data_IF_977763136060
#
_entry.id   IF_977763136060
#
_cell.length_a   1.000
_cell.length_b   1.000
_cell.length_c   1.000
_cell.angle_alpha   90.00
_cell.angle_beta   90.00
_cell.angle_gamma   90.00
#
_symmetry.space_group_name_H-M   'P 1'
#
loop_
_entity.id
_entity.type
_entity.pdbx_description
1 polymer ?
#
# COMPACT_ATOMS: atom_id res chain seq x y z
N UNK A 1 11.09 19.20 -7.51
CA UNK A 1 10.99 18.59 -6.38
C UNK A 1 11.34 19.46 -5.04
N UNK A 2 10.42 19.12 -3.64
CA UNK A 2 11.13 19.60 -2.34
C UNK A 2 12.32 18.73 -2.02
N UNK A 3 13.26 19.83 -1.35
CA UNK A 3 14.48 19.25 -0.51
C UNK A 3 14.69 19.73 0.82
N UNK A 4 14.62 17.98 1.22
CA UNK A 4 14.43 18.40 2.97
C UNK A 4 15.63 18.54 3.50
N UNK A 5 15.87 19.13 4.36
CA UNK A 5 16.90 19.09 5.18
C UNK A 5 16.91 18.23 6.54
N UNK A 6 17.98 17.56 7.17
CA UNK A 6 18.39 17.24 8.33
C UNK A 6 17.72 15.62 7.94
N UNK A 7 16.67 14.98 9.13
CA UNK A 7 15.30 14.03 8.86
C UNK A 7 14.29 14.64 8.49
N UNK A 8 14.16 15.35 8.14
CA UNK A 8 12.99 15.61 7.74
C UNK A 8 12.52 14.89 6.42
N UNK A 9 10.99 14.69 5.71
CA UNK A 9 11.04 14.02 4.17
C UNK A 9 9.45 14.56 3.98
N UNK A 10 9.06 13.75 3.16
CA UNK A 10 7.58 14.09 2.49
C UNK A 10 7.89 15.04 1.44
N UNK A 11 5.80 15.05 0.50
CA UNK A 11 6.30 15.96 -0.41
C UNK A 11 6.09 17.26 0.09
N UNK A 12 6.28 17.65 0.85
CA UNK A 12 6.26 19.23 1.60
C UNK A 12 7.40 18.93 3.00
N UNK A 13 7.91 18.07 3.19
CA UNK A 13 9.12 18.47 4.43
C UNK A 13 8.54 18.27 5.56
N UNK A 14 6.99 18.07 5.78
CA UNK A 14 6.57 18.34 6.95
C UNK A 14 6.80 16.63 7.65
N UNK A 15 6.93 15.71 7.40
CA UNK A 15 7.37 14.36 7.62
C UNK A 15 8.79 13.97 8.09
N UNK A 16 8.83 12.94 9.27
CA UNK A 16 10.26 12.75 9.69
C UNK A 16 10.79 11.42 8.78
N UNK A 17 11.96 11.22 8.63
CA UNK A 17 12.80 10.13 7.94
C UNK A 17 11.91 8.44 8.26
N UNK A 18 12.18 7.66 7.84
CA UNK A 18 11.83 6.51 8.65
C UNK A 18 12.83 6.39 9.64
N UNK A 19 12.29 6.04 10.87
CA UNK A 19 13.01 5.35 11.88
C UNK A 19 13.13 7.23 12.90
N UNK A 20 12.79 7.91 12.07
CA UNK A 20 12.49 9.40 13.43
C UNK A 20 11.19 9.53 13.36
N UNK A 21 10.69 10.55 14.49
CA UNK A 21 9.31 11.12 15.20
C UNK A 21 10.22 12.18 15.48
N UNK A 22 8.55 12.89 16.15
CA UNK A 22 8.68 14.23 16.82
C UNK A 22 8.39 15.05 16.30
N UNK A 23 8.45 16.34 16.19
CA UNK A 23 8.02 17.67 15.66
C UNK A 23 9.07 18.25 14.92
N UNK A 24 10.37 17.78 15.39
CA UNK A 24 11.87 18.51 14.95
C UNK A 24 12.20 17.05 14.88
N UNK A 25 12.02 15.70 14.30
CA UNK A 25 12.22 14.32 13.56
C UNK A 25 13.64 14.02 14.07
N UNK A 26 13.89 14.14 15.40
CA UNK A 26 15.14 13.65 16.10
C UNK A 26 15.31 12.66 17.81
N UNK A 27 13.63 12.33 17.61
CA UNK A 27 13.73 11.00 18.41
C UNK A 27 13.58 9.53 17.27
N UNK A 28 14.82 9.32 17.80
CA UNK A 28 14.67 7.67 17.62
C UNK A 28 13.46 6.72 17.42
N UNK A 29 12.83 6.19 16.62
CA UNK A 29 11.76 4.59 16.92
C UNK A 29 12.47 3.48 16.39
N UNK A 30 12.29 2.64 16.97
CA UNK A 30 12.34 1.41 16.30
C UNK A 30 10.66 0.60 16.05
N UNK A 31 10.20 -0.19 15.29
CA UNK A 31 9.11 -0.68 15.12
C UNK A 31 9.66 -2.00 14.17
N UNK A 32 8.73 -3.28 14.84
CA UNK A 32 9.09 -4.52 14.75
C UNK A 32 7.90 -4.83 14.11
N UNK A 33 8.17 -5.17 12.95
CA UNK A 33 7.43 -6.15 12.16
C UNK A 33 6.85 -7.57 12.20
N UNK A 34 5.85 -8.47 12.81
CA UNK A 34 5.58 -9.13 13.77
C UNK A 34 5.01 -10.24 13.23
N UNK A 35 5.34 -11.53 13.21
CA UNK A 35 4.30 -12.46 12.33
C UNK A 35 2.82 -12.39 12.62
N UNK A 36 1.85 -12.20 11.34
CA UNK A 36 0.58 -12.35 11.69
C UNK A 36 -0.14 -13.26 12.93
N UNK A 37 0.12 -14.57 12.74
CA UNK A 37 -0.10 -15.70 13.48
C UNK A 37 0.45 -15.49 15.16
N UNK A 38 1.44 -14.50 15.49
CA UNK A 38 1.92 -14.17 16.48
C UNK A 38 1.46 -13.16 17.38
N UNK A 39 0.40 -12.42 16.86
CA UNK A 39 -0.57 -11.00 17.06
C UNK A 39 -1.39 -11.43 17.98
N UNK A 40 -1.43 -10.60 19.28
CA UNK A 40 -2.84 -10.95 19.96
C UNK A 40 -4.08 -10.69 19.51
N UNK A 41 -5.27 -10.81 19.78
CA UNK A 41 -6.05 -10.98 19.26
C UNK A 41 -6.66 -9.32 18.83
N UNK A 42 -6.38 -8.05 19.70
CA UNK A 42 -6.63 -7.15 19.76
C UNK A 42 -5.84 -6.02 18.64
N UNK A 43 -4.27 -6.63 18.44
CA UNK A 43 -3.27 -6.45 17.65
C UNK A 43 -3.76 -6.52 16.14
N UNK A 44 -4.15 -8.02 16.09
CA UNK A 44 -5.41 -8.71 14.94
C UNK A 44 -6.41 -7.82 14.50
N UNK A 45 -7.20 -7.08 15.32
CA UNK A 45 -8.38 -6.35 14.88
C UNK A 45 -8.21 -5.11 14.54
N UNK A 46 -7.58 -4.65 15.52
CA UNK A 46 -6.36 -3.14 15.17
C UNK A 46 -5.69 -3.24 13.41
N UNK A 47 -4.84 -4.39 12.96
CA UNK A 47 -4.79 -4.35 11.73
C UNK A 47 -5.75 -4.88 10.52
N UNK A 48 -6.14 -5.35 11.02
CA UNK A 48 -7.67 -5.51 9.73
C UNK A 48 -8.69 -4.46 9.80
N UNK A 49 -8.89 -3.99 11.12
CA UNK A 49 -10.00 -2.35 11.01
C UNK A 49 -8.29 -1.65 10.30
N UNK A 50 -7.47 -1.12 10.52
CA UNK A 50 -6.99 0.22 9.43
C UNK A 50 -6.85 -0.48 8.60
N UNK A 51 -6.92 -1.61 7.88
CA UNK A 51 -6.94 -1.99 6.29
C UNK A 51 -7.99 -1.28 5.50
N UNK A 52 -8.97 -1.80 6.67
CA UNK A 52 -10.51 -1.34 6.06
C UNK A 52 -10.77 0.32 6.47
N UNK A 53 -10.03 0.94 7.31
CA UNK A 53 -10.44 2.60 7.21
C UNK A 53 -9.92 3.08 5.58
N UNK A 54 -8.29 1.98 5.57
CA UNK A 54 -7.91 2.68 4.13
C UNK A 54 -7.89 2.25 3.18
N UNK A 55 -9.05 1.39 3.12
CA UNK A 55 -9.63 1.01 1.92
C UNK A 55 -11.34 1.97 1.71
N UNK A 56 -11.53 2.43 2.42
CA UNK A 56 -12.45 3.39 2.59
C UNK A 56 -12.32 4.80 2.55
N UNK A 57 -10.81 5.67 3.15
CA UNK A 57 -10.49 6.63 3.54
C UNK A 57 -10.03 7.17 1.87
N UNK A 58 -10.40 8.49 1.42
CA UNK A 58 -9.85 8.81 0.47
C UNK A 58 -8.32 9.60 0.84
N UNK A 59 -7.14 9.34 -0.08
CA UNK A 59 -6.18 9.52 0.17
C UNK A 59 -6.29 11.72 -0.10
N UNK A 60 -5.58 12.32 1.10
CA UNK A 60 -5.78 13.80 1.10
C UNK A 60 -4.67 13.95 0.70
N UNK A 61 -3.49 13.59 0.47
CA UNK A 61 -1.95 14.17 -0.22
C UNK A 61 -1.88 13.15 -1.71
N UNK A 62 -2.51 12.70 -1.84
CA UNK A 62 -2.31 11.63 -3.05
C UNK A 62 -3.55 11.49 -4.54
N UNK A 63 -3.19 12.27 -5.44
CA UNK A 63 -4.55 11.56 -6.29
C UNK A 63 -4.05 11.16 -7.74
N UNK A 64 -4.62 10.26 -8.53
CA UNK A 64 -4.00 9.29 -9.76
C UNK A 64 -4.54 9.77 -10.95
N UNK A 65 -3.31 10.00 -11.59
CA UNK A 65 -3.63 10.11 -12.83
C UNK A 65 -4.29 9.24 -14.16
N UNK A 66 -5.52 9.70 -14.48
CA UNK A 66 -6.68 8.67 -15.23
C UNK A 66 -6.11 8.92 -17.21
N UNK A 67 -5.37 9.66 -17.30
CA UNK A 67 -4.71 9.93 -18.53
C UNK A 67 -3.40 9.82 -18.83
N UNK A 68 -2.43 9.82 -19.88
CA UNK A 68 -1.01 9.94 -20.57
C UNK A 68 -0.97 11.50 -20.55
N UNK A 69 0.43 11.72 -20.35
CA UNK A 69 0.37 13.24 -20.47
C UNK A 69 0.01 13.99 -21.69
N UNK A 70 0.40 12.89 -22.61
CA UNK A 70 -0.20 13.55 -23.62
C UNK A 70 -1.63 14.04 -23.82
N UNK A 71 -2.54 13.64 -23.27
CA UNK A 71 -4.12 13.38 -23.07
C UNK A 71 -4.17 14.80 -22.48
N UNK A 72 -3.77 14.88 -21.39
CA UNK A 72 -3.80 15.95 -21.09
C UNK A 72 -2.99 17.37 -21.41
N UNK A 73 -3.20 17.80 -22.32
CA UNK A 73 -1.98 18.37 -23.05
C UNK A 73 -1.44 18.84 -22.75
N UNK A 74 0.04 17.85 -22.35
CA UNK A 74 1.33 18.03 -21.90
C UNK A 74 1.17 19.10 -20.66
N UNK A 75 0.45 18.64 -19.88
CA UNK A 75 0.22 19.44 -18.45
C UNK A 75 -1.11 20.73 -18.26
N UNK A 76 -1.34 20.92 -18.82
CA UNK A 76 -2.47 21.94 -19.24
C UNK A 76 -3.92 21.90 -19.03
N UNK A 77 -4.40 20.46 -19.14
CA UNK A 77 -5.80 19.88 -19.01
C UNK A 77 -5.57 18.90 -17.86
N UNK A 78 -5.43 18.89 -16.50
CA UNK A 78 -4.95 18.08 -15.83
C UNK A 78 -6.17 16.96 -15.42
N UNK A 79 -5.77 15.50 -15.89
CA UNK A 79 -6.87 14.40 -15.56
C UNK A 79 -6.41 13.47 -14.37
N UNK A 80 -6.96 14.01 -13.04
CA UNK A 80 -6.57 12.78 -12.03
C UNK A 80 -7.98 13.04 -11.29
N UNK A 81 -7.88 11.69 -10.33
CA UNK A 81 -8.79 10.95 -9.71
C UNK A 81 -8.51 10.57 -8.40
N UNK A 82 -9.57 11.51 -7.34
CA UNK A 82 -9.56 10.98 -5.74
C UNK A 82 -9.45 9.38 -5.69
N UNK A 83 -8.89 8.94 -4.95
CA UNK A 83 -8.46 7.46 -4.22
C UNK A 83 -8.41 7.17 -3.04
N UNK A 84 -8.80 6.13 -2.58
CA UNK A 84 -8.70 5.62 -1.17
C UNK A 84 -7.36 5.26 -1.21
N UNK A 85 -6.98 5.40 0.24
CA UNK A 85 -5.69 5.19 0.79
C UNK A 85 -4.88 3.81 0.15
N UNK A 86 -5.65 3.01 0.54
CA UNK A 86 -5.33 1.28 0.00
C UNK A 86 -5.11 1.29 -1.48
N UNK A 87 -6.29 1.96 -2.13
CA UNK A 87 -6.56 1.93 -3.42
C UNK A 87 -4.98 2.51 -4.30
N UNK A 88 -4.88 3.74 -3.74
CA UNK A 88 -3.43 4.41 -4.11
C UNK A 88 -2.24 3.68 -4.29
N UNK A 89 -1.56 2.26 -3.31
CA UNK A 89 -0.97 1.09 -3.40
C UNK A 89 -1.54 0.86 -4.40
N UNK A 90 -2.37 0.10 -4.75
CA UNK A 90 -2.76 -1.18 -5.45
C UNK A 90 -2.80 -0.33 -7.02
N UNK A 91 -2.89 0.88 -7.40
CA UNK A 91 -2.53 1.23 -8.47
C UNK A 91 -0.97 2.01 -8.86
N UNK A 92 -0.21 2.20 -7.49
CA UNK A 92 1.34 2.43 -7.57
C UNK A 92 1.89 1.46 -8.29
N UNK A 93 1.62 0.00 -7.51
CA UNK A 93 1.97 -0.89 -8.11
C UNK A 93 1.23 -1.80 -9.28
N UNK A 94 0.12 -1.40 -9.89
CA UNK A 94 -0.59 -1.60 -11.56
C UNK A 94 0.58 -0.74 -12.16
N UNK A 95 0.73 0.42 -11.97
CA UNK A 95 1.26 1.24 -12.75
C UNK A 95 2.56 1.37 -12.90
N UNK A 96 3.45 0.18 -12.15
CA UNK A 96 4.72 0.27 -12.30
C UNK A 96 5.14 -1.17 -13.61
N UNK A 97 3.67 -2.39 -13.02
CA UNK A 97 3.77 -3.47 -14.20
C UNK A 97 2.87 -3.25 -15.32
N UNK A 98 2.08 -2.83 -15.57
CA UNK A 98 1.54 -2.65 -16.56
C UNK A 98 2.22 -1.80 -18.29
N UNK A 99 1.81 -2.98 -19.21
CA UNK A 99 2.64 -2.56 -20.52
C UNK A 99 2.57 -1.04 -20.69
N UNK A 100 3.16 -0.62 -21.06
CA UNK A 100 4.29 0.76 -21.38
C UNK A 100 3.80 0.88 -22.87
N UNK A 101 3.11 1.88 -22.69
CA UNK A 101 2.21 2.78 -24.09
C UNK A 101 3.66 3.24 -24.99
N UNK A 102 3.65 2.60 -26.22
CA UNK A 102 4.62 3.60 -26.75
C UNK A 102 3.92 4.86 -27.83
N UNK A 103 2.71 5.03 -28.03
CA UNK A 103 1.59 5.68 -29.05
C UNK A 103 0.88 4.93 -29.66
N UNK A 104 -0.48 5.35 -29.80
CA UNK A 104 -1.45 5.00 -30.75
C UNK A 104 -2.38 3.73 -29.88
N UNK A 105 -2.14 2.37 -30.54
CA UNK A 105 -2.52 1.15 -29.65
C UNK A 105 -1.34 0.16 -29.64
N UNK A 106 0.28 1.20 -29.71
CA UNK A 106 1.15 -0.17 -29.49
C UNK A 106 1.31 0.14 -28.10
N UNK A 107 1.69 -1.21 -27.34
CA UNK A 107 2.36 -1.35 -26.26
C UNK A 107 3.59 -2.19 -26.10
N UNK A 108 4.71 -1.81 -25.01
CA UNK A 108 5.45 -2.95 -24.80
C UNK A 108 5.26 -3.65 -23.53
N UNK A 109 4.73 -5.12 -23.67
CA UNK A 109 4.29 -6.09 -22.82
C UNK A 109 5.87 -6.70 -21.89
N UNK A 110 7.02 -6.28 -22.40
CA UNK A 110 7.88 -7.14 -21.38
C UNK A 110 9.40 -6.11 -20.96
N UNK A 111 8.26 -5.25 -19.92
CA UNK A 111 8.81 -4.17 -19.82
C UNK A 111 8.23 -4.26 -17.98
N UNK A 112 8.95 -4.20 -17.22
CA UNK A 112 8.39 -4.43 -15.49
C UNK A 112 9.22 -3.55 -15.20
N UNK A 113 8.70 -2.27 -14.25
CA UNK A 113 9.44 -1.53 -13.26
C UNK A 113 9.80 -1.62 -12.08
N UNK A 114 9.25 -2.93 -11.69
CA UNK A 114 8.80 -3.30 -10.05
C UNK A 114 9.73 -4.88 -9.89
N UNK A 115 9.12 -5.83 -11.01
CA UNK A 115 9.73 -7.22 -10.97
C UNK A 115 10.64 -7.50 -12.13
N UNK A 116 11.21 -8.89 -11.78
CA UNK A 116 12.11 -9.10 -12.86
C UNK A 116 13.80 -8.71 -13.27
N UNK A 117 13.97 -8.09 -12.59
CA UNK A 117 15.26 -6.95 -12.05
C UNK A 117 15.79 -6.54 -10.59
N UNK A 118 16.55 -6.11 -10.70
CA UNK A 118 17.32 -5.67 -8.94
C UNK A 118 16.36 -4.71 -8.53
N UNK A 119 15.39 -3.92 -8.97
CA UNK A 119 14.62 -3.29 -8.44
C UNK A 119 13.58 -4.06 -8.02
N UNK A 120 13.56 -5.55 -8.25
CA UNK A 120 12.62 -5.70 -7.20
C UNK A 120 12.16 -5.72 -5.70
N UNK A 121 13.30 -5.80 -4.93
CA UNK A 121 13.38 -6.20 -3.45
C UNK A 121 13.21 -4.46 -3.01
N UNK A 122 13.83 -3.37 -3.74
CA UNK A 122 14.42 -1.82 -2.86
C UNK A 122 12.37 -1.50 -3.28
N UNK A 123 12.38 -1.83 -4.70
CA UNK A 123 10.95 -1.03 -4.78
C UNK A 123 9.55 -1.07 -3.79
N UNK A 124 9.27 -2.67 -3.41
CA UNK A 124 8.50 -3.47 -2.62
C UNK A 124 9.20 -2.94 -1.21
N UNK A 125 10.36 -2.61 -1.21
CA UNK A 125 10.05 -2.30 0.67
C UNK A 125 10.04 -1.13 0.77
N UNK A 126 10.54 -0.29 -0.21
CA UNK A 126 9.90 1.05 -0.24
C UNK A 126 7.98 1.17 -0.04
N UNK A 127 7.97 0.74 -0.99
CA UNK A 127 6.18 0.62 -1.17
C UNK A 127 5.53 0.27 0.46
N UNK A 128 6.20 -1.13 1.19
CA UNK A 128 5.57 -1.14 2.56
C UNK A 128 5.91 -0.41 3.32
N UNK A 129 7.18 0.77 3.36
CA UNK A 129 7.71 1.36 3.92
C UNK A 129 6.61 2.91 3.81
N UNK A 130 6.27 3.25 2.81
CA UNK A 130 4.89 4.10 2.47
C UNK A 130 3.87 3.89 3.06
N UNK A 131 3.00 2.68 2.57
CA UNK A 131 2.05 2.10 2.80
C UNK A 131 1.59 2.17 4.40
N UNK A 132 2.69 2.00 4.93
CA UNK A 132 2.45 1.57 6.74
C UNK A 132 2.59 2.95 7.41
N UNK A 133 3.29 3.76 6.58
CA UNK A 133 3.66 5.59 6.91
C UNK A 133 2.25 5.83 6.87
N UNK A 134 1.74 6.40 5.27
CA UNK A 134 -0.10 6.67 5.37
C UNK A 134 -0.95 5.80 6.10
N UNK A 135 -0.73 4.42 6.53
CA UNK A 135 -1.75 4.20 7.29
C UNK A 135 -1.61 4.69 8.70
N UNK A 136 -0.53 5.14 9.44
CA UNK A 136 -0.02 5.62 10.33
C UNK A 136 -0.32 6.75 10.66
N UNK A 137 -0.38 7.75 9.78
CA UNK A 137 -0.97 9.25 9.60
C UNK A 137 -2.69 8.84 9.65
N UNK A 138 -3.08 8.24 8.59
CA UNK A 138 -4.61 8.44 8.56
C UNK A 138 -4.89 8.03 10.09
N UNK A 139 -4.46 7.18 10.72
CA UNK A 139 -4.64 6.66 11.87
C UNK A 139 -4.65 7.18 13.60
N UNK A 140 -3.45 8.22 13.33
CA UNK A 140 -2.71 8.20 14.26
C UNK A 140 -2.28 7.80 15.11
N UNK A 141 -1.91 6.41 15.04
CA UNK A 141 -0.93 5.54 15.54
C UNK A 141 0.09 5.17 15.16
N UNK A 142 1.20 5.98 15.91
CA UNK A 142 2.83 6.36 15.07
C UNK A 142 2.60 4.62 15.43
N UNK A 143 2.56 3.91 16.22
CA UNK A 143 3.08 2.27 16.25
C UNK A 143 2.55 1.55 15.71
N UNK A 144 1.60 1.76 14.84
CA UNK A 144 1.30 0.74 13.96
C UNK A 144 2.47 -0.21 12.61
N UNK A 145 2.49 -1.13 12.92
CA UNK A 145 3.34 -1.59 11.90
C UNK A 145 2.42 -2.77 10.95
N UNK A 146 2.66 -3.46 9.90
CA UNK A 146 2.36 -4.05 8.89
C UNK A 146 2.98 -5.32 9.46
N UNK A 147 1.83 -6.74 9.55
CA UNK A 147 2.89 -7.62 10.34
C UNK A 147 2.85 -8.52 9.08
N UNK A 148 3.94 -9.62 8.74
CA UNK A 148 3.82 -10.31 8.23
C UNK A 148 3.57 -11.74 8.22
N UNK A 149 3.24 -12.23 6.86
CA UNK A 149 3.02 -13.81 6.89
C UNK A 149 4.16 -14.64 6.87
N UNK A 150 4.75 -15.51 7.81
CA UNK A 150 5.77 -16.75 7.33
C UNK A 150 5.39 -18.09 6.44
N UNK A 151 5.27 -17.61 5.29
CA UNK A 151 4.58 -18.92 4.37
C UNK A 151 5.84 -20.02 3.70
N UNK A 152 7.07 -19.92 4.22
CA UNK A 152 8.15 -20.75 3.98
C UNK A 152 8.18 -22.17 3.89
N UNK A 153 6.80 -22.56 4.86
CA UNK A 153 7.01 -23.79 5.13
C UNK A 153 4.98 -24.54 5.30
N UNK A 154 4.50 -23.86 5.00
CA UNK A 154 2.97 -23.40 4.92
C UNK A 154 2.31 -24.26 3.64
N UNK A 155 1.64 -25.16 3.86
CA UNK A 155 1.34 -26.69 3.00
C UNK A 155 -0.14 -25.74 2.35
N UNK A 156 -0.54 -24.82 2.80
CA UNK A 156 -1.77 -24.40 2.15
C UNK A 156 -1.92 -22.37 2.73
N UNK A 157 -3.36 -21.57 2.71
CA UNK A 157 -2.81 -20.56 3.57
C UNK A 157 -3.34 -20.42 4.77
N UNK A 158 -2.62 -20.80 5.57
CA UNK A 158 -2.88 -20.63 7.21
C UNK A 158 -3.78 -19.36 7.65
N UNK A 159 -3.73 -18.43 7.02
CA UNK A 159 -3.87 -16.99 7.11
C UNK A 159 -5.56 -17.08 6.71
N UNK A 160 -5.75 -17.47 5.50
CA UNK A 160 -6.90 -17.50 4.96
C UNK A 160 -8.22 -18.25 5.70
N UNK A 161 -8.47 -17.65 6.43
CA UNK A 161 -9.87 -17.59 7.90
C UNK A 161 -10.02 -16.16 7.81
N UNK A 162 -11.69 -16.71 8.10
CA UNK A 162 -12.42 -15.04 8.20
C UNK A 162 -11.98 -14.19 9.78
N UNK A 163 -11.18 -14.96 10.33
CA UNK A 163 -10.22 -14.35 11.83
C UNK A 163 -9.13 -13.37 10.96
N UNK A 164 -9.08 -13.72 10.15
CA UNK A 164 -7.45 -13.35 9.53
C UNK A 164 -7.69 -12.66 7.78
N UNK A 165 -7.62 -13.37 6.45
CA UNK A 165 -7.49 -12.32 5.64
C UNK A 165 -8.91 -13.26 4.85
N UNK A 166 -9.66 -13.66 5.21
CA UNK A 166 -10.88 -14.31 5.35
C UNK A 166 -10.46 -15.73 4.42
N UNK A 167 -11.39 -16.42 4.59
CA UNK A 167 -11.80 -17.93 4.36
C UNK A 167 -12.09 -17.73 2.82
N UNK A 168 -12.11 -19.45 2.69
CA UNK A 168 -12.79 -20.22 1.20
C UNK A 168 -13.81 -19.52 1.58
N UNK A 169 -15.05 -18.99 0.32
CA UNK A 169 -16.83 -19.41 0.39
C UNK A 169 -16.94 -20.83 0.17
N UNK A 170 -18.20 -21.21 1.19
CA UNK A 170 -18.57 -22.50 0.86
C UNK A 170 -19.13 -22.91 -0.15
N UNK A 171 -19.64 -22.17 -0.57
CA UNK A 171 -20.55 -22.68 -2.27
C UNK A 171 -19.64 -22.16 -3.24
N UNK A 172 -19.11 -20.81 -3.55
CA UNK A 172 -17.97 -20.29 -5.06
C UNK A 172 -16.90 -20.38 -4.37
N UNK A 173 -16.08 -21.35 -4.61
CA UNK A 173 -14.53 -21.38 -4.29
C UNK A 173 -13.65 -20.17 -5.21
N UNK A 174 -14.06 -19.36 -5.84
CA UNK A 174 -13.39 -18.47 -5.94
C UNK A 174 -13.88 -17.15 -5.51
N UNK A 175 -14.69 -17.12 -4.57
CA UNK A 175 -14.74 -16.07 -3.18
C UNK A 175 -14.22 -15.95 -1.95
N UNK A 176 -13.99 -14.94 -1.23
CA UNK A 176 -14.35 -14.69 0.06
C UNK A 176 -14.90 -15.57 1.19
N UNK A 177 -15.41 -15.67 2.13
CA UNK A 177 -16.21 -16.19 2.50
C UNK A 177 -17.47 -14.92 3.10
N UNK A 178 -18.35 -14.62 2.69
CA UNK A 178 -18.97 -13.58 2.91
C UNK A 178 -18.56 -13.47 4.85
N UNK A 179 -18.78 -13.63 5.89
CA UNK A 179 -18.14 -13.74 6.92
C UNK A 179 -16.91 -12.52 7.32
N UNK A 180 -15.79 -12.82 5.71
CA UNK A 180 -14.91 -11.86 6.16
C UNK A 180 -14.83 -10.05 5.42
N UNK A 181 -13.86 -9.60 6.91
CA UNK A 181 -14.40 -8.00 5.97
C UNK A 181 -13.83 -7.89 4.71
N UNK A 182 -13.18 -8.64 3.85
CA UNK A 182 -12.75 -8.33 2.64
C UNK A 182 -13.47 -8.54 1.43
N UNK A 183 -14.50 -9.54 1.81
CA UNK A 183 -15.32 -10.08 0.65
C UNK A 183 -16.34 -9.15 0.49
N UNK A 184 -16.54 -7.68 0.90
CA UNK A 184 -17.54 -6.81 0.30
C UNK A 184 -16.36 -6.07 -0.45
N UNK A 185 -14.56 -6.18 -0.37
CA UNK A 185 -14.02 -5.30 -0.89
C UNK A 185 -14.10 -5.37 -2.73
N UNK A 186 -14.34 -4.21 -3.84
CA UNK A 186 -14.42 -3.80 -4.64
C UNK A 186 -12.59 -3.39 -5.36
N UNK A 187 -12.18 -4.17 -6.44
CA UNK A 187 -11.29 -3.90 -7.01
C UNK A 187 -11.19 -3.22 -8.30
#
# INVERSE_FOLDING_TARGET
TCQCIGNFMGFNCAQCRFGFRGPSCMERRLLVRRNILALSVAEKNRFLAYLTLAKYTTSTDYVIPIGTHGQMANGSDPMFRDISVYDLFVWMHYYVARDTLLGGTQVWREIDFAHEAPGFLPWHRLFLLLWEQEIQKLTGDQNFTIPYWDWRDAQGCDICRDEYMGGRHPVNPNLLSPASIFSSWQV
#
